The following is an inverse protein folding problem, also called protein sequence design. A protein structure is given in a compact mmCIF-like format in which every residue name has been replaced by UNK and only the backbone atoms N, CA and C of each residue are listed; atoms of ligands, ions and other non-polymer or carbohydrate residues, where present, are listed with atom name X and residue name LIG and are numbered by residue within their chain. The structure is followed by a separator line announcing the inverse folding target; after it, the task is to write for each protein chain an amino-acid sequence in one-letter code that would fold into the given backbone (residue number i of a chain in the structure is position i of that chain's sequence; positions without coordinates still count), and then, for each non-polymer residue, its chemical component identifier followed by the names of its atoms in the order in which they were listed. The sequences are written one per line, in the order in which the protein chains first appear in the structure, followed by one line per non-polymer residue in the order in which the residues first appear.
data_IF_809995369457
#
_entry.id   IF_809995369457
#
_cell.length_a   1.000
_cell.length_b   1.000
_cell.length_c   1.000
_cell.angle_alpha   90.00
_cell.angle_beta   90.00
_cell.angle_gamma   90.00
#
_symmetry.space_group_name_H-M   'P 1'
#
loop_
_entity.id
_entity.type
_entity.pdbx_description
1 polymer ?
#
# COMPACT_ATOMS: atom_id res chain seq x y z
N UNK A 1 21.47 0.53 -9.33
CA UNK A 1 20.56 0.45 -8.45
C UNK A 1 20.76 0.69 -7.51
N UNK A 2 20.37 1.62 -6.36
CA UNK A 2 20.87 2.18 -5.16
C UNK A 2 20.36 0.52 -3.83
N UNK A 3 21.42 0.77 -2.84
CA UNK A 3 22.24 -0.73 -2.37
C UNK A 3 20.32 -1.00 -1.28
N UNK A 4 20.02 -0.02 -0.70
CA UNK A 4 18.53 -0.65 -0.22
C UNK A 4 17.91 -0.75 -0.97
N UNK A 5 17.22 -0.35 -2.43
CA UNK A 5 16.13 -1.17 -2.49
C UNK A 5 16.48 -2.62 -2.93
N UNK A 6 17.94 -2.88 -3.33
CA UNK A 6 18.27 -4.46 -3.74
C UNK A 6 18.07 -5.37 -2.50
N UNK A 7 18.37 -4.71 -1.10
CA UNK A 7 18.26 -5.53 0.17
C UNK A 7 16.74 -5.66 0.55
N UNK A 8 15.47 -4.59 0.37
CA UNK A 8 14.61 -4.57 0.58
C UNK A 8 13.16 -5.07 0.00
N UNK A 9 13.92 -5.66 -1.69
CA UNK A 9 12.91 -6.09 -2.87
C UNK A 9 13.52 -7.29 -3.24
N UNK A 10 14.69 -7.67 -2.68
CA UNK A 10 15.25 -9.03 -3.56
C UNK A 10 14.25 -10.22 -3.03
N UNK A 11 13.56 -10.87 -4.13
CA UNK A 11 12.50 -12.09 -4.23
C UNK A 11 11.72 -11.31 -4.50
N UNK A 12 11.13 -10.28 -4.53
CA UNK A 12 9.97 -9.91 -5.02
C UNK A 12 10.12 -9.74 -6.66
N UNK A 13 9.09 -10.03 -7.52
CA UNK A 13 8.76 -9.37 -8.94
C UNK A 13 8.30 -8.42 -8.78
N UNK A 14 8.80 -7.40 -10.05
CA UNK A 14 7.98 -5.97 -10.08
C UNK A 14 7.58 -5.80 -11.38
N UNK A 15 6.72 -4.92 -11.32
CA UNK A 15 5.56 -4.11 -12.74
C UNK A 15 5.49 -2.93 -12.33
N UNK A 16 5.67 -2.18 -13.52
CA UNK A 16 5.14 -0.53 -12.99
C UNK A 16 3.66 -0.67 -13.58
N UNK A 17 3.01 0.17 -12.75
CA UNK A 17 1.53 0.35 -12.94
C UNK A 17 1.52 2.25 -12.52
N UNK A 18 0.58 2.97 -13.84
CA UNK A 18 0.14 3.99 -13.18
C UNK A 18 -1.50 4.07 -12.94
N UNK A 19 -1.64 4.03 -11.25
CA UNK A 19 -2.73 3.87 -10.71
C UNK A 19 -3.88 4.85 -11.24
N UNK A 20 -3.87 6.19 -11.46
CA UNK A 20 -4.39 7.20 -11.72
C UNK A 20 -5.27 7.15 -13.21
N UNK A 21 -4.42 5.96 -14.14
CA UNK A 21 -4.90 5.57 -15.47
C UNK A 21 -6.01 4.61 -14.83
N UNK A 22 -6.80 4.74 -15.74
CA UNK A 22 -7.63 3.52 -16.09
C UNK A 22 -7.66 2.24 -15.73
N UNK A 23 -6.80 1.94 -17.38
CA UNK A 23 -5.93 0.96 -17.28
C UNK A 23 -5.02 -0.18 -16.67
N UNK A 24 -4.49 0.89 -15.67
CA UNK A 24 -3.56 0.73 -14.63
C UNK A 24 -4.58 0.22 -13.25
N UNK A 25 -5.10 0.98 -13.27
CA UNK A 25 -6.19 0.44 -12.19
C UNK A 25 -6.91 -0.66 -12.45
N UNK A 26 -6.86 -1.37 -13.76
CA UNK A 26 -7.66 -2.37 -14.18
C UNK A 26 -6.71 -3.71 -13.77
N UNK A 27 -5.54 -3.25 -14.13
CA UNK A 27 -4.42 -4.63 -14.09
C UNK A 27 -4.24 -4.61 -12.84
N UNK A 28 -4.22 -3.44 -12.13
CA UNK A 28 -4.62 -3.76 -10.15
C UNK A 28 -5.44 -4.55 -9.95
N UNK A 29 -6.39 -4.35 -10.21
CA UNK A 29 -7.53 -5.32 -9.71
C UNK A 29 -7.69 -6.38 -9.84
N UNK A 30 -7.26 -6.80 -11.43
CA UNK A 30 -7.59 -8.31 -11.43
C UNK A 30 -5.85 -8.99 -10.86
N UNK A 31 -5.28 -8.66 -10.68
CA UNK A 31 -4.03 -8.72 -9.36
C UNK A 31 -4.37 -9.08 -8.06
N UNK A 32 -5.42 -8.22 -7.96
CA UNK A 32 -5.85 -8.59 -6.45
C UNK A 32 -7.47 -9.93 -6.57
N UNK A 33 -7.55 -9.81 -7.60
CA UNK A 33 -8.77 -10.86 -7.15
C UNK A 33 -8.08 -12.44 -7.13
N UNK A 34 -6.87 -12.62 -7.57
CA UNK A 34 -6.11 -13.97 -7.09
C UNK A 34 -5.27 -13.45 -6.08
N UNK A 35 -4.99 -12.58 -5.47
CA UNK A 35 -3.84 -12.28 -4.12
C UNK A 35 -4.40 -12.96 -2.85
N UNK A 36 -3.28 -12.96 -2.39
CA UNK A 36 -3.94 -13.50 -1.27
C UNK A 36 -3.72 -12.50 0.24
N UNK A 37 -2.98 -12.06 -0.33
CA UNK A 37 -2.75 -10.48 0.54
C UNK A 37 -2.24 -9.39 -0.12
N UNK A 38 -3.31 -8.18 -0.07
CA UNK A 38 -2.62 -6.92 -0.04
C UNK A 38 -2.24 -5.86 1.13
N UNK A 39 -0.40 -5.30 0.77
CA UNK A 39 -0.09 -4.97 1.85
C UNK A 39 -0.01 -3.08 1.09
N UNK A 40 -0.25 -2.40 1.61
CA UNK A 40 -0.07 -0.84 1.27
C UNK A 40 0.68 -0.02 2.64
N UNK A 41 1.83 0.72 2.30
CA UNK A 41 1.90 1.65 2.88
C UNK A 41 2.14 3.26 2.90
N UNK A 42 0.68 3.75 1.74
CA UNK A 42 0.83 4.90 1.37
C UNK A 42 0.19 5.89 2.73
N UNK A 43 0.04 7.29 2.58
CA UNK A 43 -0.80 8.01 3.70
C UNK A 43 -2.13 7.62 3.76
N UNK A 44 -2.61 8.16 4.66
CA UNK A 44 -3.89 8.00 4.63
C UNK A 44 -4.94 8.77 3.87
N UNK A 45 -6.24 7.85 2.98
CA UNK A 45 -7.05 8.91 2.25
C UNK A 45 -5.99 8.98 1.07
N UNK A 46 -4.70 8.18 0.77
CA UNK A 46 -4.23 8.24 -0.87
C UNK A 46 -4.87 6.91 -1.29
N UNK A 47 -5.27 5.69 -0.83
CA UNK A 47 -5.68 4.40 -1.63
C UNK A 47 -7.27 4.74 -1.91
N UNK A 48 -8.22 5.32 -0.65
CA UNK A 48 -9.44 5.66 -1.13
C UNK A 48 -9.48 6.63 -2.34
N UNK A 49 -8.83 7.64 -2.63
CA UNK A 49 -8.58 8.20 -3.66
C UNK A 49 -8.26 7.27 -4.88
N UNK A 50 -7.32 6.41 -4.76
CA UNK A 50 -6.97 5.47 -5.87
C UNK A 50 -8.06 4.36 -6.12
N UNK A 51 -9.00 4.30 -5.22
CA UNK A 51 -10.36 3.20 -5.48
C UNK A 51 -9.61 1.76 -5.11
N UNK A 52 -8.63 1.45 -3.77
CA UNK A 52 -7.89 0.60 -3.30
C UNK A 52 -7.89 0.33 -1.94
N UNK A 53 -8.93 0.88 -1.29
CA UNK A 53 -9.20 0.90 0.12
C UNK A 53 -9.99 -0.21 0.52
N UNK A 54 -9.66 -0.89 1.74
CA UNK A 54 -9.97 -2.28 2.23
C UNK A 54 -11.62 -2.68 1.78
N UNK A 55 -12.30 -1.86 1.78
CA UNK A 55 -13.66 -1.93 1.15
C UNK A 55 -13.73 -2.09 0.01
N UNK A 56 -13.41 -1.07 -1.13
CA UNK A 56 -13.11 -1.47 -2.53
C UNK A 56 -12.39 -2.63 -3.21
N UNK A 57 -11.14 -3.13 -2.51
CA UNK A 57 -10.38 -4.51 -2.31
C UNK A 57 -11.60 -5.26 -1.50
N UNK A 58 -11.90 -5.61 -0.70
CA UNK A 58 -12.43 -7.11 -0.59
C UNK A 58 -13.79 -7.30 -0.82
N UNK A 59 -14.36 -6.08 -1.69
CA UNK A 59 -15.08 -6.25 -2.65
C UNK A 59 -15.10 -7.09 -4.13
N UNK A 60 -13.69 -7.00 -4.41
CA UNK A 60 -12.95 -7.65 -5.58
C UNK A 60 -13.02 -8.79 -5.07
N UNK A 61 -12.17 -9.25 -4.20
CA UNK A 61 -11.93 -10.82 -3.30
C UNK A 61 -12.58 -10.33 -2.11
N UNK A 62 -13.53 -11.03 -1.56
CA UNK A 62 -13.93 -11.54 0.02
C UNK A 62 -12.56 -12.16 1.20
N UNK A 63 -12.16 -13.01 0.02
CA UNK A 63 -11.32 -14.19 0.87
C UNK A 63 -9.40 -13.24 1.35
N UNK A 64 -9.38 -11.94 0.34
CA UNK A 64 -8.20 -11.58 0.57
C UNK A 64 -7.60 -10.58 2.36
N UNK A 65 -6.66 -10.98 2.75
CA UNK A 65 -6.12 -10.30 3.93
C UNK A 65 -5.72 -8.92 3.61
N UNK A 66 -6.01 -7.78 3.98
CA UNK A 66 -5.80 -6.33 3.44
C UNK A 66 -5.07 -5.55 4.43
N UNK A 67 -4.02 -5.64 4.86
CA UNK A 67 -2.92 -4.82 5.62
C UNK A 67 -2.64 -3.18 5.01
N UNK A 68 -2.75 -2.41 6.01
CA UNK A 68 -2.44 -1.21 5.85
C UNK A 68 -1.39 -0.92 6.69
N UNK A 69 -0.38 -0.20 6.78
CA UNK A 69 0.48 0.21 7.09
C UNK A 69 1.02 1.94 7.54
N UNK A 70 0.64 2.20 8.63
CA UNK A 70 0.37 3.59 9.16
C UNK A 70 1.48 4.15 10.52
N UNK A 71 1.70 4.95 10.28
CA UNK A 71 2.91 5.72 11.13
C UNK A 71 2.33 6.02 12.83
N UNK A 72 1.16 6.60 12.35
CA UNK A 72 0.04 7.25 13.35
C UNK A 72 -1.36 6.64 13.56
N UNK A 73 -1.64 5.46 12.74
CA UNK A 73 -2.84 5.02 12.40
C UNK A 73 -3.70 5.41 10.97
N UNK A 74 -4.61 5.22 11.23
CA UNK A 74 -5.84 6.21 9.77
C UNK A 74 -6.46 6.71 10.44
N UNK A 75 -6.38 7.35 11.98
CA UNK A 75 -7.48 8.12 12.16
C UNK A 75 -6.79 9.16 13.51
N UNK A 76 -7.16 10.12 13.93
CA UNK A 76 -6.27 10.71 14.97
C UNK A 76 -5.52 12.30 14.60
N UNK A 77 -5.01 12.87 15.42
CA UNK A 77 -4.69 14.38 15.04
C UNK A 77 -3.25 14.51 13.97
N UNK A 78 -2.61 12.93 14.61
CA UNK A 78 -1.01 13.53 13.83
C UNK A 78 -1.30 12.25 12.43
N UNK A 79 -2.66 11.50 12.13
CA UNK A 79 -2.95 11.14 10.47
C UNK A 79 -1.90 10.99 9.51
N UNK A 80 -1.85 12.37 9.23
CA UNK A 80 -1.24 12.87 7.80
C UNK A 80 0.33 13.72 8.29
N UNK A 81 0.99 13.39 9.62
CA UNK A 81 2.28 13.72 9.93
C UNK A 81 3.10 13.06 9.35
N UNK A 82 4.22 13.44 9.22
CA UNK A 82 5.64 12.73 8.71
C UNK A 82 6.19 11.85 10.11
N UNK A 83 6.13 10.75 10.12
CA UNK A 83 7.07 10.32 10.82
C UNK A 83 8.58 10.18 10.81
N UNK A 84 9.27 10.70 11.79
CA UNK A 84 10.96 10.70 11.54
C UNK A 84 11.32 10.12 13.10
N UNK A 85 11.57 8.97 12.62
CA UNK A 85 12.16 8.10 13.56
C UNK A 85 13.78 8.24 14.01
N UNK A 86 14.12 9.18 14.52
CA UNK A 86 15.75 9.28 15.43
C UNK A 86 15.23 8.35 16.71
N UNK A 87 16.04 7.92 16.83
CA UNK A 87 17.19 6.91 17.97
C UNK A 87 17.54 7.73 18.90
N UNK A 88 16.63 8.57 20.22
CA UNK A 88 17.27 9.30 21.11
C UNK A 88 17.47 8.20 22.07
N UNK A 89 17.71 7.59 21.93
CA UNK A 89 17.56 6.48 23.05
C UNK A 89 19.78 6.48 22.95
N UNK A 90 20.27 7.38 23.95
CA UNK A 90 21.41 7.02 24.37
C UNK A 90 21.57 5.85 24.98
#
# INVERSE_FOLDING_TARGET
MATGYLTQNAGKKSITLDLKHPEGLAIAKRLIESADVFVENFRPGVVARLKLDAGTVTSINPLIVYCAISAYGQDGPMLIDPLTITSSRG
#
